data_IF_661956782603
#
_entry.id   IF_661956782603
#
_cell.length_a   1.000
_cell.length_b   1.000
_cell.length_c   1.000
_cell.angle_alpha   90.00
_cell.angle_beta   90.00
_cell.angle_gamma   90.00
#
_symmetry.space_group_name_H-M   'P 1'
#
loop_
_entity.id
_entity.type
_entity.pdbx_description
1 polymer ?
#
# COMPACT_ATOMS: atom_id res chain seq x y z
N UNK A 1 -8.39 27.20 -17.61
CA UNK A 1 -8.24 26.65 -16.19
C UNK A 1 -7.94 24.72 -16.83
N UNK A 2 -7.41 23.67 -16.39
CA UNK A 2 -7.44 22.08 -16.69
C UNK A 2 -8.00 21.56 -15.23
N UNK A 3 -9.13 20.91 -15.78
CA UNK A 3 -9.83 20.06 -14.50
C UNK A 3 -8.84 19.30 -14.11
N UNK A 4 -9.00 19.29 -12.48
CA UNK A 4 -8.17 18.05 -11.58
C UNK A 4 -8.12 16.50 -12.24
N UNK A 5 -7.10 15.87 -12.99
CA UNK A 5 -6.85 14.29 -13.49
C UNK A 5 -7.41 13.63 -12.67
N UNK A 6 -8.10 12.85 -12.99
CA UNK A 6 -8.84 11.44 -11.82
C UNK A 6 -7.46 11.25 -10.70
N UNK A 7 -7.58 11.09 -9.14
CA UNK A 7 -6.57 10.55 -8.73
C UNK A 7 -6.59 9.04 -9.62
N UNK A 8 -7.09 8.18 -10.12
CA UNK A 8 -6.64 6.70 -11.05
C UNK A 8 -6.29 7.27 -12.67
N UNK A 9 -6.13 8.29 -13.14
CA UNK A 9 -5.82 8.33 -14.03
C UNK A 9 -3.82 8.30 -14.34
N UNK A 10 -3.99 7.18 -15.48
CA UNK A 10 -2.39 6.95 -15.45
C UNK A 10 -1.37 8.19 -16.03
N UNK A 11 0.06 8.19 -15.35
CA UNK A 11 0.34 9.59 -15.29
C UNK A 11 1.68 9.22 -16.37
N UNK A 12 2.05 8.49 -16.48
CA UNK A 12 3.01 7.78 -17.57
C UNK A 12 2.66 7.97 -18.92
N UNK A 13 3.71 8.75 -19.55
CA UNK A 13 3.70 9.42 -21.22
C UNK A 13 4.70 8.54 -21.87
N UNK A 14 4.45 7.86 -22.83
CA UNK A 14 5.53 6.57 -23.30
C UNK A 14 6.26 7.77 -24.41
N UNK A 15 5.81 9.41 -24.64
CA UNK A 15 6.49 9.59 -25.76
C UNK A 15 7.30 10.54 -24.70
N UNK A 16 6.83 10.67 -23.64
CA UNK A 16 8.01 11.94 -22.69
C UNK A 16 9.77 11.27 -22.94
N UNK A 17 10.03 10.12 -22.94
CA UNK A 17 11.22 8.86 -22.84
C UNK A 17 11.69 9.33 -21.90
N UNK A 18 11.22 9.69 -20.44
CA UNK A 18 11.78 9.72 -19.16
C UNK A 18 11.44 8.40 -18.38
N UNK A 19 12.42 8.19 -16.94
CA UNK A 19 12.32 7.10 -16.05
C UNK A 19 11.03 7.27 -15.69
N UNK A 20 10.54 6.66 -15.58
CA UNK A 20 9.18 6.60 -14.59
C UNK A 20 9.03 5.12 -14.06
N UNK A 21 8.33 5.60 -12.77
CA UNK A 21 7.73 4.36 -12.29
C UNK A 21 5.84 4.27 -11.37
N UNK A 22 5.28 3.90 -11.56
CA UNK A 22 3.73 3.95 -11.34
C UNK A 22 3.25 2.64 -11.25
N UNK A 23 2.60 2.86 -9.82
CA UNK A 23 1.87 1.96 -9.16
C UNK A 23 0.12 1.53 -8.88
N UNK A 24 -0.33 0.99 -9.16
CA UNK A 24 -1.94 0.16 -8.57
C UNK A 24 -1.64 -0.32 -8.05
N UNK A 25 -2.28 -0.61 -6.80
CA UNK A 25 -1.99 -1.44 -5.28
C UNK A 25 -2.93 -1.53 -4.90
N UNK A 26 -4.06 -2.62 -4.13
CA UNK A 26 -4.64 -3.34 -3.45
C UNK A 26 -3.87 -3.88 -2.12
N UNK A 27 -4.62 -3.67 -0.82
CA UNK A 27 -4.13 -4.16 -0.31
C UNK A 27 -5.88 -4.90 0.97
N UNK A 28 -5.60 -6.16 1.19
CA UNK A 28 -7.01 -6.63 1.64
C UNK A 28 -6.21 -7.20 3.13
N UNK A 29 -7.39 -7.29 4.38
CA UNK A 29 -6.61 -8.20 5.61
C UNK A 29 -7.66 -8.53 5.95
N UNK A 30 -7.40 -9.60 6.86
CA UNK A 30 -8.30 -10.54 7.46
C UNK A 30 -8.65 -9.71 8.68
N UNK A 31 -10.06 -9.74 9.33
CA UNK A 31 -10.37 -9.18 9.86
C UNK A 31 -9.97 -10.17 11.94
N UNK A 32 -9.19 -11.21 11.46
CA UNK A 32 -8.28 -11.97 12.66
C UNK A 32 -6.38 -11.57 12.87
N UNK A 33 -6.18 -10.88 11.73
CA UNK A 33 -5.21 -10.43 11.40
C UNK A 33 -3.93 -11.37 11.16
N UNK A 34 -4.38 -12.66 10.63
CA UNK A 34 -3.18 -13.50 10.57
C UNK A 34 -3.16 -13.88 8.78
N UNK A 35 -3.71 -13.00 7.99
CA UNK A 35 -3.75 -12.91 6.82
C UNK A 35 -3.76 -11.45 6.12
N UNK A 36 -3.53 -11.60 4.90
CA UNK A 36 -3.75 -10.20 4.12
C UNK A 36 -3.08 -10.40 2.78
N UNK A 37 -3.94 -9.93 1.70
CA UNK A 37 -3.74 -10.04 0.45
C UNK A 37 -3.28 -8.59 0.26
N UNK A 38 -2.25 -8.44 -1.07
CA UNK A 38 -1.60 -7.47 -1.98
C UNK A 38 -1.25 -7.67 -3.34
N UNK A 39 -2.01 -6.75 -4.10
CA UNK A 39 -2.30 -7.23 -5.24
C UNK A 39 -1.72 -5.35 -5.86
N UNK A 40 -0.63 -5.65 -6.92
CA UNK A 40 -0.29 -4.71 -7.12
C UNK A 40 0.29 -4.70 -9.02
N UNK A 41 -0.23 -4.24 -9.19
CA UNK A 41 0.16 -3.65 -11.26
C UNK A 41 1.19 -2.37 -11.56
N UNK A 42 2.61 -2.47 -12.07
CA UNK A 42 3.50 -1.59 -11.82
C UNK A 42 3.71 -1.42 -13.69
N UNK A 43 3.95 -0.32 -13.65
CA UNK A 43 4.59 0.45 -15.14
C UNK A 43 6.04 0.83 -14.84
N UNK A 44 6.88 0.43 -15.37
CA UNK A 44 8.39 0.97 -15.59
C UNK A 44 9.02 0.98 -16.15
N UNK A 45 9.40 1.94 -16.53
CA UNK A 45 10.03 2.94 -17.72
C UNK A 45 11.49 3.58 -17.54
N UNK A 46 12.70 3.21 -18.29
CA UNK A 46 13.80 3.85 -18.14
C UNK A 46 14.18 4.90 -19.49
N UNK A 47 14.68 6.33 -18.92
CA UNK A 47 15.15 6.87 -20.00
C UNK A 47 16.56 6.15 -20.90
N UNK A 48 16.91 5.36 -20.30
CA UNK A 48 17.86 4.66 -21.16
C UNK A 48 17.35 3.61 -22.60
N UNK A 49 16.31 3.10 -22.12
CA UNK A 49 15.60 2.32 -23.16
C UNK A 49 14.17 2.90 -23.51
N UNK A 50 14.01 3.99 -24.06
CA UNK A 50 12.39 4.34 -23.53
C UNK A 50 11.50 3.39 -24.70
N UNK A 51 11.77 2.62 -25.42
CA UNK A 51 10.93 1.45 -25.92
C UNK A 51 10.65 0.48 -25.68
N UNK A 52 11.32 0.52 -24.25
CA UNK A 52 11.48 -1.04 -23.56
C UNK A 52 10.59 -0.81 -22.36
N UNK A 53 9.59 0.33 -22.15
CA UNK A 53 8.81 0.68 -21.19
C UNK A 53 8.34 -1.19 -20.47
N UNK A 54 7.97 -1.82 -19.46
CA UNK A 54 7.49 -3.04 -18.55
C UNK A 54 6.30 -2.61 -17.71
N UNK A 55 5.17 -3.44 -18.07
CA UNK A 55 4.53 -3.64 -16.66
C UNK A 55 4.52 -4.77 -15.76
N UNK A 56 4.46 -4.69 -14.52
CA UNK A 56 4.43 -5.65 -13.62
C UNK A 56 3.34 -6.15 -13.01
N UNK A 57 2.49 -7.45 -12.81
CA UNK A 57 1.55 -7.91 -12.57
C UNK A 57 2.24 -8.55 -11.15
N UNK A 58 1.87 -8.27 -9.75
CA UNK A 58 2.32 -8.96 -8.86
C UNK A 58 0.98 -9.58 -7.77
N UNK A 59 1.08 -10.39 -7.26
CA UNK A 59 0.44 -11.11 -5.80
C UNK A 59 1.13 -11.78 -5.18
N UNK A 60 0.80 -11.02 -3.72
CA UNK A 60 1.24 -11.90 -2.55
C UNK A 60 0.31 -11.86 -1.56
N UNK A 61 0.41 -13.07 -1.01
CA UNK A 61 -0.87 -13.76 0.01
C UNK A 61 0.36 -13.69 1.26
N UNK A 62 -0.25 -13.20 2.00
CA UNK A 62 0.94 -13.39 3.46
C UNK A 62 -0.16 -14.36 4.37
N UNK A 63 0.62 -15.20 5.29
CA UNK A 63 -0.41 -15.79 6.13
C UNK A 63 0.51 -16.17 7.23
N UNK A 64 0.74 -16.11 8.50
CA UNK A 64 0.66 -16.42 9.46
C UNK A 64 0.52 -17.23 10.43
N UNK A 65 -1.01 -18.10 9.84
CA UNK A 65 -1.71 -18.73 10.59
C UNK A 65 -0.71 -20.49 11.21
N UNK A 66 -0.94 -20.66 12.04
CA UNK A 66 -0.41 -21.96 12.92
C UNK A 66 1.22 -21.62 13.13
N UNK A 67 1.52 -20.48 13.72
CA UNK A 67 2.62 -20.28 14.20
C UNK A 67 3.99 -20.02 13.03
N UNK A 68 4.08 -20.42 12.11
CA UNK A 68 4.97 -20.09 10.94
C UNK A 68 4.62 -19.38 9.70
N UNK A 69 5.19 -18.59 9.71
CA UNK A 69 4.49 -17.54 8.07
C UNK A 69 4.92 -18.27 7.19
N UNK A 70 3.71 -18.27 6.60
CA UNK A 70 3.93 -18.84 4.87
C UNK A 70 3.36 -18.25 3.74
N UNK A 71 4.43 -17.46 3.48
CA UNK A 71 3.96 -16.51 2.31
C UNK A 71 4.09 -16.73 1.28
N UNK A 72 3.63 -16.63 0.21
CA UNK A 72 3.24 -17.05 -1.07
C UNK A 72 3.62 -15.30 -1.83
N UNK A 73 4.55 -15.18 -2.57
CA UNK A 73 4.69 -13.98 -3.59
C UNK A 73 5.00 -14.51 -4.90
N UNK A 74 4.13 -13.90 -5.80
CA UNK A 74 4.18 -14.13 -7.77
C UNK A 74 4.44 -13.03 -8.36
N UNK A 75 4.86 -12.10 -9.26
CA UNK A 75 5.36 -11.54 -10.27
C UNK A 75 5.47 -11.93 -11.78
N UNK A 76 4.60 -11.23 -12.73
CA UNK A 76 4.73 -11.37 -13.66
C UNK A 76 5.75 -9.86 -14.78
N UNK A 77 6.37 -10.20 -15.62
CA UNK A 77 6.95 -8.83 -16.51
C UNK A 77 6.16 -9.11 -18.17
N UNK A 78 5.89 -7.95 -18.05
CA UNK A 78 5.53 -8.08 -19.45
C UNK A 78 6.14 -6.80 -19.96
N UNK A 79 5.73 -6.93 -22.02
CA UNK A 79 5.91 -5.09 -22.29
C UNK A 79 4.62 -4.35 -22.08
N UNK A 80 5.26 -2.87 -21.87
CA UNK A 80 3.75 -2.11 -22.05
C UNK A 80 2.80 -1.48 -22.77
N UNK A 81 3.14 -2.26 -23.85
CA UNK A 81 2.41 -2.59 -24.78
C UNK A 81 1.35 -3.29 -24.99
N UNK A 82 1.49 -4.47 -24.44
CA UNK A 82 0.80 -5.55 -23.89
C UNK A 82 -0.22 -5.74 -22.41
N UNK A 83 -0.20 -3.90 -22.16
CA UNK A 83 -1.47 -3.61 -21.24
C UNK A 83 -1.97 -2.77 -21.07
N UNK A 84 -3.11 -2.48 -20.48
CA UNK A 84 -4.31 -1.38 -20.49
C UNK A 84 -3.74 -0.38 -19.08
N UNK A 85 -3.71 0.71 -19.02
CA UNK A 85 -3.59 1.51 -18.28
C UNK A 85 -4.69 3.26 -18.61
N UNK A 86 -5.75 2.97 -17.73
CA UNK A 86 -6.87 4.19 -17.96
C UNK A 86 -6.24 5.75 -18.02
N UNK A 87 -6.69 6.41 -18.89
CA UNK A 87 -6.66 7.84 -18.95
C UNK A 87 -7.16 8.59 -18.28
N UNK A 88 -8.25 8.11 -17.83
CA UNK A 88 -9.77 9.23 -17.27
C UNK A 88 -10.12 7.76 -15.74
N UNK A 89 -9.31 7.42 -15.31
CA UNK A 89 -9.77 6.58 -14.01
C UNK A 89 -9.39 5.17 -13.60
N UNK A 90 -9.69 4.42 -12.89
CA UNK A 90 -8.66 3.01 -12.63
C UNK A 90 -9.18 2.20 -13.89
N UNK A 91 -8.66 1.76 -14.72
CA UNK A 91 -8.66 0.51 -15.34
C UNK A 91 -7.08 -0.02 -15.73
N UNK A 92 -6.88 -1.28 -14.93
CA UNK A 92 -5.59 -1.99 -15.53
C UNK A 92 -6.07 -3.09 -15.71
N UNK A 93 -5.35 -3.73 -16.92
CA UNK A 93 -5.50 -5.02 -17.50
C UNK A 93 -4.32 -5.41 -18.33
N UNK A 94 -3.84 -6.93 -18.25
CA UNK A 94 -3.49 -7.51 -19.07
C UNK A 94 -3.52 -9.05 -19.00
N UNK A 95 -3.26 -9.03 -20.06
CA UNK A 95 -3.39 -11.42 -20.21
C UNK A 95 -2.23 -11.55 -21.10
N UNK A 96 -1.76 -12.82 -20.58
CA UNK A 96 -0.79 -13.60 -21.23
C UNK A 96 -1.38 -15.00 -21.29
N UNK A 97 -1.45 -15.71 -22.60
CA UNK A 97 -1.67 -17.04 -23.40
C UNK A 97 -0.77 -18.16 -22.63
N UNK A 98 -1.12 -18.83 -21.85
CA UNK A 98 -0.57 -20.08 -21.10
C UNK A 98 0.13 -20.77 -21.73
N UNK A 99 1.26 -21.13 -21.85
CA UNK A 99 1.90 -21.61 -22.59
C UNK A 99 1.95 -23.15 -22.78
N UNK A 100 1.94 -24.04 -23.58
CA UNK A 100 1.94 -25.62 -23.75
C UNK A 100 0.56 -26.06 -22.51
N UNK A 101 -0.61 -25.27 -22.68
CA UNK A 101 -1.75 -25.38 -21.97
C UNK A 101 -2.05 -25.20 -20.91
N UNK A 102 -1.14 -24.38 -20.40
CA UNK A 102 -1.59 -23.77 -19.01
C UNK A 102 -2.46 -23.06 -18.66
N UNK A 103 -3.02 -22.37 -17.90
CA UNK A 103 -4.11 -21.73 -17.69
C UNK A 103 -3.78 -20.31 -17.81
N UNK A 104 -4.95 -19.51 -18.78
CA UNK A 104 -4.82 -17.69 -18.83
C UNK A 104 -3.66 -17.18 -17.76
N UNK A 105 -2.69 -16.28 -17.67
CA UNK A 105 -2.58 -15.57 -16.70
C UNK A 105 -2.92 -14.48 -16.92
N UNK A 106 -3.41 -13.38 -16.12
CA UNK A 106 -4.08 -11.81 -16.35
C UNK A 106 -4.41 -10.97 -14.95
N UNK A 107 -4.31 -10.09 -15.21
CA UNK A 107 -4.66 -9.21 -14.12
C UNK A 107 -5.76 -8.07 -14.78
N UNK A 108 -7.45 -8.00 -13.81
CA UNK A 108 -8.12 -6.71 -14.00
C UNK A 108 -8.19 -5.75 -12.77
N UNK A 109 -7.77 -4.38 -12.40
CA UNK A 109 -8.27 -3.92 -11.44
C UNK A 109 -9.08 -2.78 -12.36
N UNK A 110 -10.51 -2.51 -11.58
CA UNK A 110 -11.36 -1.38 -12.37
C UNK A 110 -12.18 -1.01 -10.57
N UNK A 111 -12.89 0.13 -10.71
CA UNK A 111 -13.61 0.68 -9.80
C UNK A 111 -14.74 -0.82 -9.36
N UNK A 112 -14.69 -0.82 -8.13
CA UNK A 112 -15.52 -1.81 -7.24
C UNK A 112 -15.05 -3.42 -7.67
N UNK A 113 -13.80 -3.70 -8.60
CA UNK A 113 -13.62 -4.84 -9.05
C UNK A 113 -11.94 -5.62 -9.24
N UNK A 114 -11.77 -6.32 -8.83
CA UNK A 114 -10.34 -7.12 -9.73
C UNK A 114 -10.57 -8.38 -9.45
N UNK A 115 -10.11 -8.83 -10.96
CA UNK A 115 -9.68 -10.70 -10.57
C UNK A 115 -8.57 -10.68 -11.46
N UNK A 116 -7.92 -11.91 -11.15
CA UNK A 116 -6.98 -13.02 -12.01
C UNK A 116 -6.38 -13.86 -11.53
N UNK A 117 -5.25 -14.11 -12.11
CA UNK A 117 -3.96 -15.38 -11.72
C UNK A 117 -2.88 -15.12 -12.53
N UNK A 118 -2.18 -15.28 -11.28
CA UNK A 118 -0.66 -14.73 -11.94
C UNK A 118 0.06 -16.07 -11.22
N UNK A 119 1.02 -17.40 -11.75
CA UNK A 119 1.96 -18.44 -11.74
C UNK A 119 2.83 -18.32 -11.55
N UNK A 120 3.96 -18.56 -10.74
CA UNK A 120 5.45 -18.59 -11.00
C UNK A 120 6.13 -19.90 -10.54
N UNK A 121 6.77 -20.45 -11.11
CA UNK A 121 7.39 -22.20 -10.65
C UNK A 121 6.05 -23.14 -9.79
N UNK A 122 6.31 -23.08 -8.91
CA UNK A 122 5.60 -23.86 -7.96
C UNK A 122 4.09 -22.98 -7.11
N UNK A 123 4.52 -22.07 -7.35
CA UNK A 123 2.98 -20.70 -6.45
C UNK A 123 2.29 -20.15 -7.66
N UNK A 124 1.34 -20.57 -7.09
CA UNK A 124 -0.04 -19.54 -7.84
C UNK A 124 -0.71 -19.11 -6.98
N UNK A 125 -1.05 -17.37 -7.22
CA UNK A 125 -2.33 -16.98 -6.46
C UNK A 125 -3.81 -16.59 -7.80
N UNK A 126 -4.87 -17.02 -7.21
CA UNK A 126 -6.05 -16.65 -8.31
C UNK A 126 -6.50 -16.37 -7.33
N UNK A 127 -7.55 -14.82 -7.75
CA UNK A 127 -8.81 -14.26 -7.17
C UNK A 127 -9.68 -13.70 -8.06
N UNK A 128 -10.86 -14.18 -7.41
CA UNK A 128 -12.23 -12.94 -8.32
C UNK A 128 -12.82 -12.05 -6.56
N UNK A 129 -12.54 -10.90 -7.23
CA UNK A 129 -12.99 -9.76 -5.68
C UNK A 129 -13.69 -8.27 -6.26
N UNK A 130 -14.69 -8.55 -5.31
CA UNK A 130 -15.24 -7.31 -5.00
C UNK A 130 -15.07 -6.41 -4.40
N UNK A 131 -14.71 -4.91 -4.09
CA UNK A 131 -14.33 -3.97 -3.43
C UNK A 131 -15.63 -2.89 -3.09
N UNK A 132 -15.89 -2.20 -2.05
CA UNK A 132 -16.67 -1.13 -2.12
C UNK A 132 -15.87 0.10 -0.65
N UNK A 133 -16.31 1.06 -1.00
CA UNK A 133 -15.89 2.11 0.25
C UNK A 133 -15.95 3.47 -0.70
N UNK A 134 -15.83 4.36 0.66
CA UNK A 134 -15.86 5.90 0.03
C UNK A 134 -14.99 6.70 -0.86
N UNK A 135 -15.07 6.95 -2.42
CA UNK A 135 -14.06 7.51 -2.87
C UNK A 135 -13.58 8.72 -1.98
N UNK A 136 -13.55 8.96 -1.23
CA UNK A 136 -13.01 9.96 -0.20
C UNK A 136 -11.41 10.14 0.10
N UNK A 137 -10.38 10.61 -0.91
CA UNK A 137 -8.89 10.16 -0.85
C UNK A 137 -8.42 10.87 0.07
N UNK A 138 -6.95 10.21 0.39
CA UNK A 138 -5.99 10.61 1.04
C UNK A 138 -4.98 10.96 0.32
N UNK A 139 -4.43 12.53 0.60
CA UNK A 139 -3.62 13.03 -0.65
C UNK A 139 -2.72 13.78 0.41
N UNK A 140 -1.32 13.42 0.20
CA UNK A 140 -0.65 13.91 1.38
C UNK A 140 0.16 14.94 0.98
N UNK A 141 0.61 15.29 -0.23
CA UNK A 141 0.84 16.41 -0.50
C UNK A 141 0.13 17.74 -0.74
N UNK A 142 0.15 18.97 -0.20
CA UNK A 142 -0.88 19.96 0.70
C UNK A 142 -1.11 20.81 -1.24
N UNK A 143 -0.29 20.88 -2.20
CA UNK A 143 -0.42 20.92 -3.69
C UNK A 143 -0.69 20.74 -4.72
N UNK A 144 -1.46 20.53 -5.60
CA UNK A 144 -2.16 20.74 -6.73
C UNK A 144 -0.49 20.14 -8.03
N UNK A 145 0.19 21.45 -7.21
CA UNK A 145 1.20 21.48 -8.52
C UNK A 145 2.29 20.42 -8.15
N UNK A 146 2.28 19.47 -6.71
CA UNK A 146 3.36 18.50 -6.28
C UNK A 146 2.75 17.40 -6.98
N UNK A 147 1.83 17.41 -7.32
CA UNK A 147 1.38 15.86 -8.26
C UNK A 147 1.18 16.12 -10.00
N UNK A 148 1.39 17.13 -10.30
CA UNK A 148 1.71 17.50 -11.89
C UNK A 148 3.47 17.89 -11.90
N UNK A 149 4.11 18.64 -10.99
CA UNK A 149 5.49 19.14 -11.18
C UNK A 149 6.25 18.11 -11.03
N UNK A 150 7.55 18.36 -10.71
CA UNK A 150 8.87 17.94 -11.22
C UNK A 150 9.39 16.95 -9.63
N UNK A 151 8.85 18.49 -8.59
CA UNK A 151 8.86 17.93 -7.05
C UNK A 151 8.01 17.72 -6.81
N UNK A 152 7.60 16.58 -5.56
CA UNK A 152 8.49 15.73 -5.15
C UNK A 152 8.95 14.68 -6.16
N UNK A 153 10.15 13.94 -6.87
CA UNK A 153 10.43 12.98 -7.35
C UNK A 153 9.36 11.69 -7.36
N UNK A 154 9.04 11.30 -6.37
CA UNK A 154 7.69 10.20 -5.87
C UNK A 154 6.98 11.24 -5.40
N UNK A 155 5.56 10.36 -5.94
CA UNK A 155 4.46 11.06 -5.75
C UNK A 155 3.35 9.96 -5.18
N UNK A 156 2.70 10.07 -4.29
CA UNK A 156 1.48 8.69 -3.42
C UNK A 156 0.24 9.93 -3.33
N UNK A 157 -0.54 9.02 -3.55
CA UNK A 157 -2.01 9.57 -2.90
C UNK A 157 -2.99 8.12 -2.93
N UNK A 158 -4.11 8.16 -2.41
CA UNK A 158 -4.78 7.02 -1.76
C UNK A 158 -6.09 7.14 -1.91
N UNK A 159 -6.67 6.93 -3.22
CA UNK A 159 -7.62 7.34 -3.47
C UNK A 159 -9.44 6.59 -3.06
N UNK A 160 -8.53 5.31 -2.32
CA UNK A 160 -9.69 4.53 -1.32
C UNK A 160 -9.21 4.09 -0.46
N UNK A 161 -8.71 4.69 0.53
CA UNK A 161 -8.21 4.56 2.02
C UNK A 161 -8.81 3.88 2.84
N UNK A 162 -10.23 3.29 2.78
CA UNK A 162 -10.96 2.44 3.81
C UNK A 162 -11.75 1.76 2.55
N UNK A 163 -11.63 0.42 2.28
CA UNK A 163 -12.19 -0.36 1.61
C UNK A 163 -13.54 -1.17 1.94
N UNK A 164 -14.21 -2.16 1.97
CA UNK A 164 -14.88 -3.33 2.34
C UNK A 164 -14.63 -4.61 0.79
N UNK A 165 -13.57 -5.76 1.27
CA UNK A 165 -13.47 -6.92 0.63
C UNK A 165 -14.69 -7.81 0.20
N UNK A 166 -15.13 -8.21 -0.22
CA UNK A 166 -15.37 -9.81 -0.93
C UNK A 166 -15.17 -10.63 -2.12
N UNK A 167 -15.28 -12.02 -1.81
CA UNK A 167 -15.19 -12.19 -2.64
C UNK A 167 -14.17 -13.77 -2.39
N UNK A 168 -13.14 -14.25 -3.54
CA UNK A 168 -12.55 -15.49 -3.12
C UNK A 168 -10.62 -15.33 -3.70
N UNK A 169 -10.07 -15.67 -3.28
CA UNK A 169 -8.47 -16.11 -3.55
C UNK A 169 -8.34 -17.45 -3.30
N UNK A 170 -7.36 -17.79 -4.05
CA UNK A 170 -6.92 -19.71 -4.21
C UNK A 170 -5.48 -18.98 -4.39
N UNK A 171 -4.82 -19.78 -3.15
CA UNK A 171 -3.23 -19.82 -2.70
C UNK A 171 -2.65 -21.05 -2.34
N UNK A 172 -2.05 -21.51 -4.01
CA UNK A 172 -1.35 -22.75 -3.98
C UNK A 172 -2.57 -24.24 -3.52
N UNK A 173 -3.73 -23.81 -4.52
CA UNK A 173 -4.96 -24.34 -3.94
C UNK A 173 -5.55 -24.48 -2.53
N UNK A 174 -5.39 -23.53 -1.86
CA UNK A 174 -6.20 -23.31 -0.60
C UNK A 174 -6.79 -21.96 -1.28
N UNK A 175 -8.46 -21.99 -0.59
CA UNK A 175 -9.21 -20.94 -1.08
C UNK A 175 -9.16 -20.75 0.31
N UNK A 176 -9.38 -19.02 0.14
CA UNK A 176 -9.41 -18.01 1.22
C UNK A 176 -11.04 -17.68 1.11
N UNK A 177 -11.72 -17.20 1.73
CA UNK A 177 -13.15 -16.55 1.98
C UNK A 177 -12.33 -14.92 2.41
N UNK A 178 -12.70 -13.79 1.52
CA UNK A 178 -12.42 -12.38 1.63
C UNK A 178 -13.83 -11.61 2.09
N UNK A 179 -14.56 -12.75 2.75
CA UNK A 179 -16.03 -11.94 3.29
C UNK A 179 -15.49 -11.21 4.49
N UNK A 180 -15.75 -9.76 4.35
CA UNK A 180 -15.61 -8.53 5.26
C UNK A 180 -14.19 -8.14 5.38
N UNK A 181 -13.20 -8.24 4.51
CA UNK A 181 -12.07 -7.78 4.78
C UNK A 181 -11.64 -6.72 5.06
N UNK A 182 -10.92 -6.03 5.45
CA UNK A 182 -10.83 -4.42 5.50
C UNK A 182 -9.51 -4.44 4.69
N UNK A 183 -9.79 -3.31 3.62
CA UNK A 183 -8.04 -3.04 2.70
C UNK A 183 -8.28 -1.65 2.23
N UNK A 184 -7.83 -1.25 0.96
CA UNK A 184 -7.67 0.23 0.31
C UNK A 184 -6.83 -0.20 -0.87
N UNK A 185 -7.01 1.23 -1.85
CA UNK A 185 -6.69 0.97 -2.82
C UNK A 185 -5.64 2.64 -2.78
N UNK A 186 -4.47 1.96 -3.06
CA UNK A 186 -3.07 2.99 -3.40
C UNK A 186 -3.08 3.48 -4.70
N UNK A 187 -2.42 4.36 -5.11
CA UNK A 187 -1.62 5.26 -6.72
C UNK A 187 -0.46 5.82 -6.31
N UNK A 188 0.99 5.39 -6.62
CA UNK A 188 2.02 6.24 -6.84
C UNK A 188 2.78 6.37 -7.82
N UNK A 189 3.00 7.13 -8.08
CA UNK A 189 3.91 7.40 -9.58
C UNK A 189 5.44 8.50 -9.44
N UNK A 190 6.30 8.20 -10.43
CA UNK A 190 7.45 8.90 -10.25
C UNK A 190 8.49 9.08 -10.73
N UNK A 191 9.80 9.40 -10.97
CA UNK A 191 11.11 8.96 -11.27
C UNK A 191 11.62 7.92 -11.07
N UNK A 192 11.22 7.25 -9.57
CA UNK A 192 12.04 6.18 -9.21
C UNK A 192 11.82 6.47 -7.45
N UNK A 193 12.10 5.99 -6.28
CA UNK A 193 12.34 5.87 -5.26
C UNK A 193 13.15 6.70 -4.27
N UNK A 194 12.40 7.27 -3.32
CA UNK A 194 13.23 7.65 -2.29
C UNK A 194 14.75 6.86 -2.16
N UNK A 195 15.43 7.30 -0.88
CA UNK A 195 16.86 6.59 -0.71
C UNK A 195 16.58 5.85 0.41
N UNK A 196 15.65 6.39 1.36
CA UNK A 196 15.03 5.50 2.42
C UNK A 196 13.33 6.26 2.35
N UNK A 197 12.81 5.12 2.58
CA UNK A 197 11.28 4.99 2.81
C UNK A 197 10.58 4.77 4.06
N UNK A 198 10.18 5.02 4.84
CA UNK A 198 8.62 4.42 5.44
C UNK A 198 7.36 4.69 4.63
N UNK A 199 6.02 3.70 4.41
CA UNK A 199 4.89 3.90 4.60
C UNK A 199 4.03 2.98 5.22
N UNK A 200 3.26 3.40 6.12
CA UNK A 200 2.01 2.95 6.61
C UNK A 200 0.51 3.38 6.15
N UNK A 201 -0.09 2.21 6.50
CA UNK A 201 -1.72 2.07 6.57
C UNK A 201 -1.98 0.81 7.02
N UNK A 202 -3.45 1.37 8.35
CA UNK A 202 -4.59 1.14 9.31
C UNK A 202 -5.64 1.32 9.05
N UNK A 203 -6.66 0.54 8.45
CA UNK A 203 -7.77 0.67 8.76
C UNK A 203 -9.13 -0.36 9.26
N UNK A 204 -7.71 -1.16 10.46
CA UNK A 204 -8.48 -2.49 11.28
C UNK A 204 -7.86 -2.50 12.91
N UNK A 205 -8.96 -2.33 13.30
CA UNK A 205 -8.49 -2.70 15.02
C UNK A 205 -8.89 -3.60 15.54
N UNK A 206 -8.10 -3.72 16.59
CA UNK A 206 -8.60 -4.89 17.42
C UNK A 206 -9.83 -4.34 18.53
N UNK A 207 -10.65 -5.11 18.50
CA UNK A 207 -11.76 -4.93 19.10
C UNK A 207 -11.37 -4.63 20.87
N UNK A 208 -12.15 -3.89 21.55
CA UNK A 208 -11.94 -4.27 22.95
C UNK A 208 -12.56 -5.72 23.46
N UNK A 209 -13.69 -6.55 22.44
CA UNK A 209 -14.11 -7.63 22.56
C UNK A 209 -13.35 -8.77 22.95
N UNK A 210 -12.08 -8.73 21.57
CA UNK A 210 -11.22 -9.22 21.75
C UNK A 210 -10.07 -9.26 22.95
N UNK A 211 -10.12 -8.47 23.87
CA UNK A 211 -9.49 -7.91 24.90
C UNK A 211 -9.81 -9.01 26.29
N UNK A 212 -11.18 -8.80 26.33
CA UNK A 212 -11.05 -10.21 26.80
C UNK A 212 -12.41 -9.78 28.11
N UNK A 213 -12.92 -8.80 27.90
CA UNK A 213 -14.45 -8.09 28.73
C UNK A 213 -16.22 -8.26 28.05
N UNK A 214 -15.98 -9.60 27.90
CA UNK A 214 -17.61 -9.68 27.94
C UNK A 214 -17.99 -9.41 26.17
N UNK A 215 -19.26 -10.39 25.15
CA UNK A 215 -19.38 -11.14 25.81
C UNK A 215 -19.93 -12.69 24.95
N UNK A 216 -20.04 -14.14 25.47
CA UNK A 216 -20.85 -14.94 25.10
C UNK A 216 -21.99 -14.62 24.43
N UNK A 217 -22.40 -14.71 23.44
CA UNK A 217 -23.62 -14.91 22.90
C UNK A 217 -23.46 -15.30 21.63
N UNK A 218 -24.56 -16.16 20.60
CA UNK A 218 -24.11 -17.05 19.22
C UNK A 218 -24.81 -16.31 17.94
N UNK A 219 -25.57 -15.07 18.61
CA UNK A 219 -26.07 -14.49 17.96
C UNK A 219 -26.18 -12.76 17.25
N UNK A 220 -25.00 -12.65 16.83
CA UNK A 220 -24.75 -10.72 16.66
C UNK A 220 -23.91 -11.64 15.17
N UNK A 221 -24.31 -10.55 13.92
CA UNK A 221 -23.87 -10.36 12.99
C UNK A 221 -22.60 -9.54 13.68
N UNK A 222 -21.25 -9.56 13.06
CA UNK A 222 -20.40 -8.86 13.29
C UNK A 222 -20.87 -7.23 13.27
N UNK A 223 -20.44 -6.80 14.59
CA UNK A 223 -20.96 -5.50 14.79
C UNK A 223 -19.24 -4.67 14.06
N UNK A 224 -20.01 -4.21 13.12
CA UNK A 224 -18.50 -3.33 12.47
C UNK A 224 -17.37 -2.79 13.48
N UNK A 225 -16.10 -2.55 13.33
CA UNK A 225 -15.25 -2.23 13.93
C UNK A 225 -15.45 -1.24 15.38
N UNK A 226 -15.09 -1.50 16.27
CA UNK A 226 -15.75 -0.25 17.68
C UNK A 226 -15.04 1.21 17.40
N UNK A 227 -13.82 1.53 16.58
CA UNK A 227 -13.02 2.53 16.22
C UNK A 227 -12.75 2.67 14.66
N UNK A 228 -14.24 3.74 14.50
CA UNK A 228 -13.91 4.29 12.96
C UNK A 228 -12.73 5.22 12.50
N UNK A 229 -11.15 4.87 12.21
CA UNK A 229 -10.35 5.71 12.39
C UNK A 229 -9.42 4.97 11.04
N UNK A 230 -8.73 5.47 10.13
CA UNK A 230 -8.10 5.31 9.61
C UNK A 230 -7.14 6.25 9.41
N UNK A 231 -5.44 5.07 9.27
CA UNK A 231 -4.54 6.14 9.34
C UNK A 231 -3.84 5.67 8.28
N UNK A 232 -2.81 6.57 7.58
CA UNK A 232 -1.43 6.70 6.74
C UNK A 232 -0.57 7.51 6.81
N UNK A 233 0.74 7.23 7.56
CA UNK A 233 1.50 7.91 7.51
C UNK A 233 3.18 7.51 6.17
N UNK A 234 3.87 8.50 6.08
CA UNK A 234 4.57 8.40 5.19
C UNK A 234 6.28 9.16 5.36
N UNK A 235 7.38 8.21 5.85
CA UNK A 235 8.02 9.60 5.80
C UNK A 235 8.93 8.96 4.73
N UNK A 236 10.03 9.93 4.28
CA UNK A 236 11.15 9.46 3.28
C UNK A 236 12.05 10.78 3.64
N UNK A 237 13.84 10.25 3.12
CA UNK A 237 14.74 10.86 2.28
C UNK A 237 14.63 10.83 0.89
N UNK A 238 14.86 12.52 0.71
CA UNK A 238 15.04 12.35 -0.86
C UNK A 238 16.43 13.44 -0.82
N UNK A 239 17.03 13.07 -2.40
CA UNK A 239 18.22 13.91 -2.74
C UNK A 239 17.53 14.90 -3.17
N UNK A 240 18.03 16.09 -2.74
CA UNK A 240 18.25 17.36 -3.53
C UNK A 240 19.26 17.58 -4.38
N UNK A 241 20.19 17.47 -5.66
CA UNK A 241 21.19 17.32 -5.76
C UNK A 241 22.60 16.10 -5.33
N UNK A 242 23.17 16.66 -4.40
CA UNK A 242 24.36 16.02 -3.75
C UNK A 242 23.63 15.50 -2.24
N UNK A 243 22.94 16.43 -1.86
CA UNK A 243 22.28 16.80 -0.20
C UNK A 243 21.20 15.76 -0.30
N UNK A 244 21.01 14.87 0.59
CA UNK A 244 19.95 13.85 1.22
C UNK A 244 19.67 15.12 2.35
N UNK A 245 18.43 14.66 1.95
CA UNK A 245 17.61 15.68 3.02
C UNK A 245 17.22 15.11 4.06
N UNK A 246 16.94 15.86 5.65
CA UNK A 246 16.40 15.53 6.56
C UNK A 246 15.10 14.62 6.19
N UNK A 247 14.95 13.74 7.61
CA UNK A 247 13.79 12.70 7.11
C UNK A 247 12.10 13.64 6.84
N UNK A 248 11.56 13.68 6.56
CA UNK A 248 10.31 14.46 6.22
C UNK A 248 8.58 13.05 6.80
N UNK A 249 8.21 13.54 7.02
CA UNK A 249 7.00 12.77 7.34
C UNK A 249 5.93 13.71 7.20
N UNK A 250 4.76 12.77 6.52
CA UNK A 250 3.58 12.92 6.00
C UNK A 250 2.40 12.19 6.48
N UNK A 251 1.16 12.58 7.47
CA UNK A 251 0.25 11.79 8.17
C UNK A 251 -0.78 12.37 7.27
N UNK A 252 -2.03 10.99 7.01
CA UNK A 252 -3.33 11.43 7.22
C UNK A 252 -3.72 10.48 8.10
N UNK A 253 -5.12 10.87 8.58
CA UNK A 253 -5.94 10.16 9.24
C UNK A 253 -7.45 10.67 9.34
N UNK A 254 -8.48 9.47 8.82
CA UNK A 254 -9.85 9.94 9.07
C UNK A 254 -10.42 9.10 10.49
N UNK A 255 -10.93 10.01 11.31
CA UNK A 255 -11.77 9.40 12.39
C UNK A 255 -13.11 10.16 12.64
N UNK A 256 -14.07 9.45 12.62
CA UNK A 256 -15.62 9.99 12.56
C UNK A 256 -16.03 10.56 11.49
N UNK A 257 -15.36 9.98 10.45
CA UNK A 257 -15.65 10.79 8.98
C UNK A 257 -14.46 12.54 8.78
N UNK A 258 -14.36 12.46 9.32
CA UNK A 258 -13.36 13.68 9.49
C UNK A 258 -12.00 13.70 9.12
N UNK A 259 -11.61 14.34 7.76
CA UNK A 259 -10.38 13.97 7.52
C UNK A 259 -8.92 14.82 8.62
N UNK A 260 -8.22 14.88 8.90
CA UNK A 260 -6.93 15.22 9.41
C UNK A 260 -5.73 14.67 8.41
N UNK A 261 -5.24 16.26 8.22
CA UNK A 261 -4.05 15.93 7.52
C UNK A 261 -2.71 16.83 8.44
N UNK A 262 -1.67 16.49 8.46
CA UNK A 262 -0.09 16.88 8.85
C UNK A 262 0.51 17.03 7.81
N UNK A 263 0.73 18.37 6.71
CA UNK A 263 1.28 18.64 5.14
C UNK A 263 1.73 19.43 5.26
N UNK A 264 0.79 20.72 6.05
CA UNK A 264 1.71 21.67 5.86
C UNK A 264 3.05 22.25 6.65
N UNK A 265 3.56 23.43 6.06
CA UNK A 265 5.23 23.21 6.32
C UNK A 265 5.03 23.53 7.95
N UNK A 266 4.85 23.99 8.74
CA UNK A 266 4.54 23.94 10.47
C UNK A 266 4.45 22.73 10.73
N UNK A 267 3.56 21.87 10.52
CA UNK A 267 3.07 20.81 10.67
C UNK A 267 4.50 19.60 10.68
N UNK A 268 4.69 19.71 8.96
CA UNK A 268 5.78 19.28 8.70
C UNK A 268 7.42 19.39 9.62
N UNK A 269 7.69 20.70 9.86
CA UNK A 269 8.45 21.17 10.85
C UNK A 269 8.76 20.27 12.26
N UNK A 270 7.45 20.02 12.96
CA UNK A 270 6.41 19.29 13.90
C UNK A 270 7.16 18.22 14.07
N UNK A 271 6.22 17.42 13.03
CA UNK A 271 6.59 16.26 12.85
C UNK A 271 7.89 15.08 13.33
N UNK A 272 7.46 14.08 13.33
CA UNK A 272 8.85 13.35 13.81
C UNK A 272 8.63 12.04 13.40
N UNK A 273 9.51 10.97 12.77
CA UNK A 273 10.05 9.80 12.37
C UNK A 273 11.12 9.30 12.10
N UNK A 274 10.78 8.21 13.01
CA UNK A 274 12.20 6.95 13.37
C UNK A 274 11.77 5.80 12.55
N UNK A 275 12.49 5.46 11.24
CA UNK A 275 12.36 4.20 10.61
C UNK A 275 13.65 3.76 10.63
N UNK A 276 13.32 1.93 11.15
CA UNK A 276 14.43 1.16 11.14
C UNK A 276 14.04 0.15 10.25
N UNK A 277 14.30 -1.28 9.95
CA UNK A 277 14.33 -2.15 9.38
C UNK A 277 13.04 -3.03 9.46
N UNK A 278 12.09 -2.99 10.71
CA UNK A 278 11.53 -3.93 11.04
C UNK A 278 10.45 -2.97 11.51
N UNK A 279 10.66 -1.29 11.60
CA UNK A 279 9.84 -0.30 12.58
C UNK A 279 9.73 0.41 11.81
N UNK A 280 8.45 1.52 12.13
CA UNK A 280 8.22 2.47 11.68
C UNK A 280 7.70 3.44 12.76
N UNK A 281 8.05 4.69 13.10
CA UNK A 281 7.22 4.90 14.49
C UNK A 281 7.10 6.79 13.94
N UNK A 282 6.04 7.43 14.28
CA UNK A 282 5.73 8.77 14.08
C UNK A 282 5.14 9.61 14.91
N UNK A 283 5.13 11.25 14.79
CA UNK A 283 4.19 11.70 15.77
C UNK A 283 3.96 12.75 14.58
N UNK A 284 2.75 13.46 14.78
CA UNK A 284 2.17 14.91 14.28
C UNK A 284 1.42 15.61 15.25
N UNK A 285 1.05 16.62 14.53
CA UNK A 285 0.64 17.95 15.94
C UNK A 285 0.43 18.63 15.06
N UNK A 286 -1.25 18.94 15.56
CA UNK A 286 -1.89 20.69 14.67
C UNK A 286 -2.40 20.89 15.75
N UNK A 287 -3.10 22.71 15.50
CA UNK A 287 -4.01 23.16 16.80
C UNK A 287 -5.38 22.06 16.76
N UNK A 288 -6.00 21.07 15.29
CA UNK A 288 -7.35 20.82 15.13
C UNK A 288 -6.71 19.09 15.76
N UNK A 289 -5.62 18.56 15.86
CA UNK A 289 -5.35 16.98 16.41
C UNK A 289 -3.92 16.31 16.66
N UNK A 290 -3.65 16.05 17.59
CA UNK A 290 -2.14 14.63 17.73
C UNK A 290 -2.61 13.70 17.30
N UNK A 291 -1.50 13.04 16.80
CA UNK A 291 -1.58 11.45 15.89
C UNK A 291 0.15 11.13 16.65
N UNK A 292 0.18 9.88 17.41
CA UNK A 292 1.33 9.20 17.54
C UNK A 292 1.08 7.80 16.70
N UNK A 293 1.97 6.83 16.16
CA UNK A 293 1.73 5.61 16.10
C UNK A 293 2.89 4.78 15.69
N UNK A 294 3.34 3.67 16.36
CA UNK A 294 4.32 2.47 16.08
C UNK A 294 3.55 1.78 15.43
N UNK A 295 4.38 1.16 14.32
CA UNK A 295 4.69 -0.14 13.08
C UNK A 295 5.61 -0.78 13.16
N UNK A 296 5.07 -2.21 13.48
CA UNK A 296 6.29 -3.07 13.56
C UNK A 296 5.91 -4.36 13.13
N UNK A 297 6.39 -5.18 12.43
CA UNK A 297 6.64 -6.54 12.06
C UNK A 297 7.50 -7.48 12.31
N UNK A 298 7.61 -8.56 12.61
CA UNK A 298 8.50 -9.54 12.76
C UNK A 298 9.23 -9.25 11.44
N UNK A 299 10.67 -10.15 11.06
CA UNK A 299 11.42 -10.29 9.93
C UNK A 299 10.23 -11.77 9.52
N UNK A 300 10.32 -12.95 9.58
CA UNK A 300 9.45 -14.21 9.26
C UNK A 300 8.09 -13.26 8.74
N UNK A 301 7.28 -12.00 9.29
CA UNK A 301 5.81 -11.12 8.95
C UNK A 301 6.60 -10.35 7.44
N UNK A 302 7.35 -10.68 7.25
CA UNK A 302 8.07 -9.71 5.59
C UNK A 302 8.12 -10.21 4.86
N UNK A 303 7.63 -9.62 3.36
CA UNK A 303 8.51 -10.45 2.38
C UNK A 303 9.42 -9.34 1.61
N UNK A 304 10.09 -9.82 1.09
CA UNK A 304 11.09 -8.61 0.42
C UNK A 304 10.74 -8.60 -1.28
N UNK A 305 10.87 -7.47 -1.52
CA UNK A 305 10.64 -7.50 -2.63
C UNK A 305 12.01 -6.33 -3.51
N UNK A 306 12.56 -6.61 -5.12
CA UNK A 306 13.25 -5.86 -5.75
C UNK A 306 12.56 -4.94 -6.07
N UNK A 307 12.93 -3.91 -6.09
CA UNK A 307 12.43 -2.21 -6.70
C UNK A 307 13.82 -1.64 -7.35
N UNK A 308 13.84 -2.13 -8.85
CA UNK A 308 14.95 -1.63 -9.55
C UNK A 308 13.99 0.08 -9.39
N UNK A 309 15.06 0.59 -9.67
CA UNK A 309 14.87 2.73 -9.96
C UNK A 309 15.50 2.35 -11.43
N UNK A 310 14.68 3.46 -12.23
CA UNK A 310 15.02 3.75 -13.00
C UNK A 310 16.02 4.75 -13.53
N UNK A 311 16.39 5.29 -12.18
CA UNK A 311 17.07 6.80 -12.25
C UNK A 311 18.43 6.45 -11.11
N UNK A 312 18.51 5.32 -10.88
CA UNK A 312 19.34 4.84 -9.60
C UNK A 312 19.39 3.45 -9.21
N UNK A 313 20.14 3.47 -8.21
CA UNK A 313 20.53 2.00 -7.80
C UNK A 313 19.20 1.51 -7.20
N UNK A 314 19.45 -0.19 -6.95
CA UNK A 314 18.50 -1.09 -6.53
C UNK A 314 17.48 -0.34 -5.07
N UNK A 315 16.16 -0.51 -4.59
CA UNK A 315 15.57 -0.29 -3.35
C UNK A 315 15.56 -1.49 -2.63
N UNK A 316 15.60 -1.93 -2.04
CA UNK A 316 14.92 -3.48 -0.97
C UNK A 316 13.87 -3.05 -0.62
N UNK A 317 12.45 -3.40 -0.65
CA UNK A 317 11.25 -3.00 -0.55
C UNK A 317 11.17 -4.12 0.83
N UNK A 318 11.25 -4.09 1.97
CA UNK A 318 10.61 -5.16 2.81
C UNK A 318 9.41 -4.40 3.36
N UNK A 319 8.58 -5.22 3.03
CA UNK A 319 6.64 -5.57 3.02
C UNK A 319 6.21 -6.14 3.74
N UNK A 320 5.38 -6.10 4.87
CA UNK A 320 4.73 -6.77 5.56
C UNK A 320 2.83 -5.58 4.93
N UNK A 321 2.05 -6.61 5.54
CA UNK A 321 0.58 -6.54 5.09
C UNK A 321 -0.12 -7.23 6.45
N UNK A 322 0.92 -7.19 7.65
CA UNK A 322 0.63 -8.14 8.95
C UNK A 322 1.54 -7.73 10.16
N UNK A 323 2.02 -6.04 9.91
CA UNK A 323 2.41 -5.55 10.69
C UNK A 323 1.27 -5.27 12.04
N UNK A 324 1.92 -5.24 13.14
CA UNK A 324 1.55 -4.81 14.40
C UNK A 324 1.32 -3.22 14.28
N UNK A 325 0.28 -2.30 14.74
CA UNK A 325 0.46 -1.07 14.96
C UNK A 325 -0.45 -0.86 16.40
N UNK A 326 0.19 0.25 17.06
CA UNK A 326 -0.46 1.07 18.35
C UNK A 326 -0.26 2.49 17.51
N UNK A 327 -1.67 3.09 17.59
CA UNK A 327 -2.13 4.43 17.77
C UNK A 327 -2.49 5.26 18.73
N UNK A 328 -2.11 6.37 18.92
CA UNK A 328 -3.15 7.58 20.15
C UNK A 328 -3.49 8.22 18.99
N UNK A 329 -4.85 8.48 18.95
CA UNK A 329 -4.98 9.67 18.55
C UNK A 329 -6.00 11.15 19.01
N UNK A 330 -5.57 12.19 18.66
CA UNK A 330 -6.13 13.00 20.05
C UNK A 330 -6.66 13.76 19.34
N UNK A 331 -8.03 14.12 18.92
CA UNK A 331 -8.65 15.61 18.37
C UNK A 331 -9.15 16.52 19.44
N UNK A 332 -8.89 17.99 18.63
CA UNK A 332 -9.16 18.88 19.97
C UNK A 332 -10.44 18.79 20.56
N UNK A 333 -10.17 19.21 21.93
CA UNK A 333 -11.65 19.26 23.23
C UNK A 333 -12.08 17.57 22.71
N UNK A 334 -11.52 16.65 22.56
CA UNK A 334 -12.17 15.46 22.56
C UNK A 334 -10.59 14.56 23.46
N UNK A 335 -11.41 13.54 24.40
CA UNK A 335 -10.23 12.60 24.74
C UNK A 335 -9.74 11.89 23.78
N UNK A 336 -8.23 11.22 24.04
CA UNK A 336 -7.61 10.53 23.09
C UNK A 336 -8.19 9.06 22.79
N UNK A 337 -7.58 8.45 21.78
CA UNK A 337 -7.98 6.90 21.41
C UNK A 337 -6.86 6.54 20.81
N UNK A 338 -6.99 5.21 21.87
CA UNK A 338 -6.01 4.66 21.92
C UNK A 338 -6.42 3.18 20.80
N UNK A 339 -5.63 3.07 20.50
CA UNK A 339 -6.07 1.45 19.53
C UNK A 339 -4.54 0.74 18.66
N UNK A 340 -4.70 -0.36 18.80
CA UNK A 340 -4.11 -1.27 18.55
C UNK A 340 -4.36 -2.38 17.30
N UNK A 341 -3.72 -2.76 16.57
CA UNK A 341 -3.92 -3.74 15.45
C UNK A 341 -2.55 -4.64 14.99
N UNK A 342 -3.53 -5.95 14.74
CA UNK A 342 -2.54 -6.75 13.33
C UNK A 342 -2.66 -6.80 12.53
N UNK A 343 -2.98 -6.23 11.93
CA UNK A 343 -3.46 -5.94 10.53
C UNK A 343 -3.70 -5.20 9.74
N UNK A 344 -2.07 -4.28 9.76
CA UNK A 344 -1.35 -3.18 9.07
C UNK A 344 -0.62 -3.23 8.33
N UNK A 345 -0.59 -2.34 7.08
CA UNK A 345 0.52 -1.95 6.06
C UNK A 345 1.48 -1.54 7.19
N UNK A 346 3.05 -2.19 6.76
CA UNK A 346 4.40 -1.36 6.98
C UNK A 346 5.04 -2.02 5.81
N UNK A 347 5.61 -0.85 5.10
CA UNK A 347 6.56 -0.86 3.83
C UNK A 347 7.58 0.04 4.13
N UNK A 348 8.97 -0.51 3.85
CA UNK A 348 10.01 -0.26 4.31
C UNK A 348 11.29 -0.14 2.91
N UNK A 349 11.82 0.98 2.48
CA UNK A 349 12.22 1.27 1.40
C UNK A 349 13.92 1.32 1.85
N UNK A 350 14.69 -0.07 1.87
CA UNK A 350 16.10 0.42 1.92
C UNK A 350 17.28 0.27 0.92
N UNK A 351 18.05 1.09 1.04
CA UNK A 351 19.52 0.48 0.54
C UNK A 351 20.42 -0.63 0.96
N UNK A 352 20.60 -0.78 2.27
CA UNK A 352 20.92 -1.85 2.36
C UNK A 352 20.80 -3.23 2.28
N UNK A 353 21.80 -3.93 1.57
CA UNK A 353 21.39 -5.32 0.72
C UNK A 353 21.29 -6.36 2.50
N UNK A 354 22.04 -6.01 3.69
CA UNK A 354 22.22 -6.92 4.40
C UNK A 354 20.85 -7.23 5.50
N UNK A 355 19.67 -6.06 5.29
CA UNK A 355 18.71 -6.17 5.69
C UNK A 355 18.28 -7.49 6.18
N UNK A 356 18.39 -8.57 6.01
CA UNK A 356 17.94 -9.54 6.94
C UNK A 356 16.28 -10.59 6.40
N UNK A 357 16.28 -9.84 5.49
CA UNK A 357 14.91 -10.08 5.05
C UNK A 357 14.62 -11.35 3.39
N UNK A 358 14.09 -12.07 3.66
CA UNK A 358 13.84 -12.68 2.38
C UNK A 358 13.56 -12.34 1.14
N UNK A 359 13.76 -12.22 0.42
CA UNK A 359 13.71 -11.51 -1.37
C UNK A 359 12.90 -12.95 -1.74
N UNK A 360 11.71 -12.32 -2.15
CA UNK A 360 10.72 -13.24 -3.47
C UNK A 360 10.70 -12.70 -4.79
N UNK A 361 10.76 -11.57 -5.29
CA UNK A 361 10.21 -11.37 -6.58
C UNK A 361 10.96 -10.33 -6.68
#
# INVERSE_FOLDING_TARGET
>A
MNEPRDPNAVRFDPAAGADHVESYFLKANDPAGDRALWIKATIFASAREPGRALTEGWAIAFDRRGGQSKHVAVKHVLPFADALFGKEGLDVAWSLSGAGGASEERMRIRPGETHGRIARREHAIRWDLRFEGEASPFVPFPHASMYRGKFPKSKTLTPYPDLVFSGEVEVDGERWDLSNWRGMQGHNWGRGHADLYAWCHVNTWESDAELGFGAKGADRRPEVPTVDLTVEALSGRVRVGPVLTPLVTLVCARFRGVTYTWNGPLEIARAHGDVGLRRYSFSAESRAARIEGSFEAETDDMVGLYYPNPDGPMTYCLNSKLARAHVRFEASGRPPVVVKSRAAALEIGTRDADHGVRMHV
#
